data_IF_115586657453
#
_entry.id   IF_115586657453
#
_cell.length_a   1.000
_cell.length_b   1.000
_cell.length_c   1.000
_cell.angle_alpha   90.00
_cell.angle_beta   90.00
_cell.angle_gamma   90.00
#
_symmetry.space_group_name_H-M   'P 1'
#
loop_
_entity.id
_entity.type
_entity.pdbx_description
1 polymer ?
#
# COMPACT_ATOMS: atom_id res chain seq x y z
N UNK A 1 61.08 59.32 38.18
CA UNK A 1 60.82 60.33 37.07
C UNK A 1 59.56 59.87 36.94
N UNK A 2 58.63 60.03 37.93
CA UNK A 2 57.21 61.75 37.84
C UNK A 2 55.95 60.68 37.12
N UNK A 3 55.26 61.27 37.60
CA UNK A 3 54.53 61.53 38.71
C UNK A 3 53.01 61.62 39.70
N UNK A 4 52.89 61.66 40.78
CA UNK A 4 51.64 61.08 41.30
C UNK A 4 50.17 61.23 40.84
N UNK A 5 49.14 61.04 41.43
CA UNK A 5 48.65 61.32 42.79
C UNK A 5 47.88 60.32 43.33
N UNK A 6 47.91 60.14 44.81
CA UNK A 6 47.16 59.91 45.73
C UNK A 6 45.63 60.06 45.77
N UNK A 7 44.48 59.57 46.60
CA UNK A 7 43.83 59.67 47.79
C UNK A 7 43.44 58.61 48.13
N UNK A 8 43.60 58.81 49.44
CA UNK A 8 42.56 57.46 50.31
C UNK A 8 41.16 58.40 50.84
N UNK A 9 40.28 57.58 50.64
CA UNK A 9 39.39 57.58 51.94
C UNK A 9 38.92 56.22 53.18
N UNK A 10 38.59 56.69 53.74
CA UNK A 10 38.22 55.56 54.85
C UNK A 10 36.56 55.05 55.20
N UNK A 11 36.23 54.40 55.94
CA UNK A 11 35.43 53.96 56.86
C UNK A 11 33.93 54.24 56.98
N UNK A 12 32.77 53.45 57.71
CA UNK A 12 32.74 52.51 58.15
C UNK A 12 31.27 51.68 57.95
N UNK A 13 31.09 50.42 58.68
CA UNK A 13 30.03 49.44 59.24
C UNK A 13 28.24 49.94 58.67
N UNK A 14 27.69 49.03 58.51
CA UNK A 14 26.93 48.52 58.92
C UNK A 14 25.57 47.43 58.72
N UNK A 15 25.75 46.28 59.65
CA UNK A 15 24.60 45.13 59.14
C UNK A 15 23.71 44.94 58.10
N UNK A 16 23.03 43.74 57.68
CA UNK A 16 22.35 43.23 58.06
C UNK A 16 21.49 42.23 57.04
N UNK A 17 21.75 40.83 57.58
CA UNK A 17 20.42 39.66 57.11
C UNK A 17 20.63 38.87 55.75
N UNK A 18 21.10 37.68 55.29
CA UNK A 18 20.43 36.15 54.95
C UNK A 18 19.58 36.48 54.10
N UNK A 19 20.00 35.92 52.76
CA UNK A 19 20.05 34.84 52.73
C UNK A 19 20.57 33.97 51.38
N UNK A 20 20.90 32.64 51.18
CA UNK A 20 21.05 31.98 49.90
C UNK A 20 22.11 31.92 48.88
N UNK A 21 23.32 31.47 49.20
CA UNK A 21 24.41 30.75 48.10
C UNK A 21 24.06 30.44 46.92
N UNK A 22 24.91 31.30 46.16
CA UNK A 22 24.92 31.00 44.76
C UNK A 22 25.95 29.49 44.62
N UNK A 23 25.48 28.81 43.59
CA UNK A 23 26.73 28.01 42.60
C UNK A 23 26.54 27.94 41.15
N UNK A 24 26.88 29.54 40.58
CA UNK A 24 27.12 29.39 39.31
C UNK A 24 28.29 28.65 38.90
N UNK A 25 28.62 27.87 37.62
CA UNK A 25 29.81 27.59 37.24
C UNK A 25 29.58 27.73 35.83
N UNK A 26 30.50 28.88 35.04
CA UNK A 26 30.43 29.08 33.74
C UNK A 26 31.47 28.82 33.73
N UNK A 27 32.53 28.84 32.75
CA UNK A 27 33.17 28.99 31.90
C UNK A 27 33.04 27.41 30.62
N UNK A 28 32.54 28.47 29.04
CA UNK A 28 33.03 29.01 28.38
C UNK A 28 34.08 28.45 27.16
N UNK A 29 33.66 27.78 25.82
CA UNK A 29 33.93 28.08 24.81
C UNK A 29 34.80 27.32 24.29
N UNK A 30 34.74 27.22 23.04
CA UNK A 30 35.73 27.08 21.59
C UNK A 30 35.52 25.63 21.42
N UNK A 31 34.86 25.31 20.01
CA UNK A 31 34.88 26.15 19.08
C UNK A 31 33.72 24.97 17.73
N UNK A 32 33.14 25.41 16.67
CA UNK A 32 32.23 24.29 15.58
C UNK A 32 31.00 23.81 15.77
N UNK A 33 30.17 24.41 15.89
CA UNK A 33 28.88 25.03 14.67
C UNK A 33 28.59 23.72 13.61
N UNK A 34 27.25 23.71 13.66
CA UNK A 34 26.35 23.05 12.75
C UNK A 34 24.42 22.76 13.35
N UNK A 35 24.57 23.82 13.56
CA UNK A 35 22.69 23.97 13.98
C UNK A 35 21.65 24.45 13.26
N UNK A 36 20.60 23.99 13.61
CA UNK A 36 19.44 24.42 13.04
C UNK A 36 18.63 23.83 12.22
N UNK A 37 17.27 22.91 12.55
CA UNK A 37 16.14 22.86 11.85
C UNK A 37 15.41 24.44 11.43
N UNK A 38 13.83 24.20 11.59
CA UNK A 38 12.72 23.12 12.31
C UNK A 38 11.61 22.55 11.38
N UNK A 39 10.69 21.64 12.45
CA UNK A 39 9.51 22.03 12.55
C UNK A 39 8.91 21.01 13.73
N UNK A 40 8.33 21.98 14.68
CA UNK A 40 7.97 21.13 16.10
C UNK A 40 6.23 20.80 15.96
N UNK A 41 5.78 19.92 16.39
CA UNK A 41 4.68 19.44 16.60
C UNK A 41 3.95 19.33 17.34
N UNK A 42 2.64 19.86 17.77
CA UNK A 42 1.89 20.10 19.04
C UNK A 42 1.97 21.40 19.97
N UNK A 43 0.65 21.87 19.40
CA UNK A 43 -0.34 22.19 20.82
C UNK A 43 -1.72 22.73 20.80
N UNK A 44 -2.53 21.86 21.04
CA UNK A 44 -3.84 22.13 21.42
C UNK A 44 -4.33 20.70 22.33
N UNK A 45 -5.25 21.34 23.17
CA UNK A 45 -5.65 20.07 24.41
C UNK A 45 -6.68 21.06 24.67
N UNK A 46 -8.11 20.43 24.17
CA UNK A 46 -9.30 20.26 25.01
C UNK A 46 -9.69 19.14 25.74
N UNK A 47 -9.74 19.49 26.99
CA UNK A 47 -9.84 18.84 28.09
C UNK A 47 -11.32 18.19 28.45
N UNK A 48 -11.72 16.75 27.58
CA UNK A 48 -12.48 16.10 28.07
C UNK A 48 -12.78 15.03 28.99
N UNK A 49 -13.30 15.19 30.37
CA UNK A 49 -13.46 14.54 31.80
C UNK A 49 -13.91 12.91 30.61
N UNK A 50 -13.50 11.66 31.46
CA UNK A 50 -14.43 10.72 30.92
C UNK A 50 -14.22 10.75 32.76
N UNK A 51 -15.71 10.03 32.73
CA UNK A 51 -16.54 9.64 33.96
C UNK A 51 -16.38 7.59 33.65
N UNK A 52 -17.03 7.27 35.12
CA UNK A 52 -16.13 5.54 35.06
C UNK A 52 -17.20 5.16 34.88
N UNK A 53 -17.01 3.83 34.08
CA UNK A 53 -17.32 2.70 33.88
C UNK A 53 -19.19 2.19 34.90
N UNK A 54 -20.02 1.62 34.02
CA UNK A 54 -20.65 0.24 34.20
C UNK A 54 -19.97 -1.05 34.24
N UNK A 55 -19.97 -1.77 35.23
CA UNK A 55 -19.96 -3.31 34.88
C UNK A 55 -21.22 -3.92 35.13
N UNK A 56 -21.71 -4.64 33.88
CA UNK A 56 -22.56 -5.86 34.51
C UNK A 56 -21.96 -6.74 34.05
N UNK A 57 -22.47 -7.60 35.51
CA UNK A 57 -22.07 -9.30 35.67
C UNK A 57 -22.55 -10.16 34.59
N UNK A 58 -22.09 -11.22 34.58
CA UNK A 58 -22.48 -12.37 33.99
C UNK A 58 -23.36 -13.52 34.75
N UNK A 59 -24.36 -13.33 35.30
CA UNK A 59 -25.14 -13.98 36.02
C UNK A 59 -27.04 -13.87 35.66
N UNK A 60 -27.28 -13.38 35.04
CA UNK A 60 -28.97 -13.34 34.67
C UNK A 60 -29.52 -13.40 33.41
N UNK A 61 -28.53 -14.79 32.63
CA UNK A 61 -28.77 -14.56 31.24
C UNK A 61 -28.92 -16.25 30.97
N UNK A 62 -29.58 -17.49 32.32
CA UNK A 62 -29.78 -18.64 32.68
C UNK A 62 -31.24 -18.90 33.05
N UNK A 63 -32.37 -18.35 32.94
CA UNK A 63 -33.59 -18.86 33.56
C UNK A 63 -34.80 -18.50 32.38
N UNK A 64 -34.59 -18.89 30.76
CA UNK A 64 -35.77 -18.49 30.26
C UNK A 64 -35.57 -20.15 28.91
N UNK A 65 -35.02 -20.60 28.95
CA UNK A 65 -35.91 -22.13 28.59
C UNK A 65 -35.91 -23.03 28.79
N UNK A 66 -37.35 -23.36 29.19
CA UNK A 66 -37.84 -24.66 29.49
C UNK A 66 -39.20 -24.82 29.79
N UNK A 67 -39.69 -25.83 29.09
CA UNK A 67 -41.11 -26.47 29.10
C UNK A 67 -42.43 -25.41 28.61
N UNK A 68 -43.20 -25.84 27.32
CA UNK A 68 -44.35 -26.45 27.49
C UNK A 68 -44.84 -27.36 26.00
N UNK A 69 -44.47 -28.58 25.90
CA UNK A 69 -45.14 -29.59 24.61
C UNK A 69 -46.35 -29.99 25.30
N UNK A 70 -46.74 -29.52 24.79
CA UNK A 70 -49.24 -30.38 24.89
C UNK A 70 -49.12 -30.93 23.59
N UNK A 71 -48.87 -32.51 23.87
CA UNK A 71 -50.26 -33.35 22.56
C UNK A 71 -51.48 -33.57 22.86
N UNK A 72 -52.26 -33.12 21.23
CA UNK A 72 -53.63 -33.69 21.21
C UNK A 72 -53.35 -33.91 19.63
N UNK A 73 -54.15 -35.17 19.45
CA UNK A 73 -54.28 -35.42 17.56
C UNK A 73 -55.47 -34.90 17.36
N UNK A 74 -55.18 -34.74 16.29
CA UNK A 74 -56.65 -34.89 15.04
C UNK A 74 -56.30 -35.52 13.86
N UNK A 75 -56.36 -36.46 13.04
CA UNK A 75 -56.70 -36.55 11.92
C UNK A 75 -57.39 -35.77 10.89
N UNK A 76 -56.18 -35.81 9.75
CA UNK A 76 -56.99 -35.32 8.68
C UNK A 76 -55.78 -35.62 7.29
N UNK A 77 -55.47 -36.75 6.79
CA UNK A 77 -55.03 -36.93 5.61
C UNK A 77 -55.51 -35.97 4.04
N UNK A 78 -54.43 -35.09 3.67
CA UNK A 78 -54.44 -34.29 2.28
C UNK A 78 -52.76 -34.40 1.93
N UNK A 79 -52.31 -35.64 0.85
CA UNK A 79 -51.83 -35.77 0.34
C UNK A 79 -51.13 -34.62 -0.82
N UNK A 80 -50.49 -33.38 -0.20
CA UNK A 80 -49.95 -32.36 -0.97
C UNK A 80 -48.75 -33.10 -0.66
N UNK A 81 -48.27 -33.11 -2.28
CA UNK A 81 -46.75 -33.36 -2.47
C UNK A 81 -46.14 -31.86 -2.18
N UNK A 82 -46.19 -31.42 -1.21
CA UNK A 82 -45.24 -30.03 -1.34
C UNK A 82 -43.86 -30.76 -1.58
N UNK A 83 -43.20 -29.99 -2.83
CA UNK A 83 -41.97 -30.45 -3.31
C UNK A 83 -41.29 -29.10 -2.11
N UNK A 84 -40.24 -29.13 -0.91
CA UNK A 84 -39.76 -28.99 -0.24
C UNK A 84 -38.83 -27.93 -1.15
N UNK A 85 -38.82 -27.02 -1.72
CA UNK A 85 -37.80 -26.27 -2.53
C UNK A 85 -36.84 -25.72 -1.36
N UNK A 86 -35.88 -26.48 -1.80
CA UNK A 86 -34.84 -25.75 0.07
C UNK A 86 -34.21 -24.68 -0.36
N UNK A 87 -34.65 -24.11 0.29
CA UNK A 87 -34.04 -22.48 0.24
C UNK A 87 -32.24 -22.78 0.44
N UNK A 88 -31.73 -22.35 -1.04
CA UNK A 88 -31.07 -22.07 -1.29
C UNK A 88 -29.87 -21.49 -0.14
N UNK A 89 -28.80 -21.91 0.48
CA UNK A 89 -27.74 -21.28 1.30
C UNK A 89 -27.06 -20.06 0.48
N UNK A 90 -26.80 -19.16 1.43
CA UNK A 90 -26.18 -17.76 0.66
C UNK A 90 -24.50 -17.96 0.11
N UNK A 91 -23.98 -18.98 0.86
CA UNK A 91 -22.45 -19.61 0.59
C UNK A 91 -23.31 -20.47 -1.18
N UNK A 92 -23.87 -21.03 -1.37
CA UNK A 92 -24.05 -21.84 -2.38
C UNK A 92 -24.78 -20.92 -3.35
N UNK A 93 -24.86 -20.22 -3.17
CA UNK A 93 -25.63 -18.78 -4.57
C UNK A 93 -24.32 -18.03 -5.03
N UNK A 94 -23.74 -17.59 -3.53
CA UNK A 94 -21.97 -17.20 -3.85
C UNK A 94 -20.93 -17.97 -4.84
N UNK A 95 -20.76 -19.31 -4.34
CA UNK A 95 -20.34 -20.30 -5.22
C UNK A 95 -20.63 -20.63 -6.68
N UNK A 96 -21.80 -20.28 -7.06
CA UNK A 96 -22.66 -20.83 -8.61
C UNK A 96 -21.99 -19.57 -9.05
N UNK A 97 -22.50 -17.90 -8.21
CA UNK A 97 -22.02 -16.57 -9.03
C UNK A 97 -20.86 -16.59 -9.54
N UNK A 98 -19.79 -17.45 -8.84
CA UNK A 98 -17.80 -17.50 -8.77
C UNK A 98 -18.02 -18.32 -10.34
N UNK A 99 -18.53 -19.48 -10.40
CA UNK A 99 -18.45 -20.41 -11.33
C UNK A 99 -19.11 -20.11 -12.61
N UNK A 100 -19.74 -19.35 -12.59
CA UNK A 100 -20.32 -18.38 -13.51
C UNK A 100 -19.31 -17.50 -14.26
N UNK A 101 -18.94 -16.77 -13.33
CA UNK A 101 -17.78 -16.04 -13.31
C UNK A 101 -16.48 -16.45 -14.28
N UNK A 102 -16.44 -17.48 -13.84
CA UNK A 102 -15.28 -18.49 -13.68
C UNK A 102 -15.31 -19.08 -15.73
N UNK A 103 -16.66 -19.15 -16.13
CA UNK A 103 -17.16 -19.65 -17.06
C UNK A 103 -17.30 -19.06 -18.15
N UNK A 104 -17.28 -17.34 -17.82
CA UNK A 104 -17.75 -16.41 -18.94
C UNK A 104 -16.30 -16.12 -19.43
N UNK A 105 -15.27 -15.59 -18.05
CA UNK A 105 -13.68 -15.64 -18.04
C UNK A 105 -13.31 -16.62 -18.88
N UNK A 106 -13.24 -18.14 -18.86
CA UNK A 106 -12.78 -18.90 -19.56
C UNK A 106 -13.29 -19.03 -21.15
N UNK A 107 -14.45 -18.50 -21.72
CA UNK A 107 -15.25 -18.39 -22.83
C UNK A 107 -14.48 -17.23 -23.38
N UNK A 108 -14.31 -16.18 -22.45
CA UNK A 108 -13.45 -14.60 -23.41
C UNK A 108 -12.04 -15.28 -23.40
N UNK A 109 -10.96 -16.30 -23.12
CA UNK A 109 -10.36 -16.64 -23.43
C UNK A 109 -9.88 -17.40 -24.41
N UNK A 110 -11.20 -18.34 -24.94
CA UNK A 110 -11.25 -18.96 -26.39
C UNK A 110 -12.05 -18.47 -27.44
N UNK A 111 -12.35 -17.36 -27.17
CA UNK A 111 -13.02 -16.37 -28.37
C UNK A 111 -12.14 -15.48 -28.90
N UNK A 112 -11.56 -15.48 -30.42
CA UNK A 112 -10.67 -14.47 -30.82
C UNK A 112 -11.76 -13.49 -30.91
N UNK A 113 -11.60 -12.49 -30.41
CA UNK A 113 -12.48 -11.81 -29.70
C UNK A 113 -12.51 -10.88 -31.28
N UNK A 114 -14.24 -10.34 -32.06
CA UNK A 114 -14.63 -9.71 -33.02
C UNK A 114 -14.54 -8.14 -32.64
N UNK A 115 -12.58 -7.68 -32.55
CA UNK A 115 -12.35 -6.04 -31.59
C UNK A 115 -13.63 -5.56 -32.13
N UNK A 116 -14.74 -5.35 -33.04
CA UNK A 116 -15.72 -4.48 -33.22
C UNK A 116 -16.78 -4.55 -32.00
N UNK A 117 -17.09 -5.45 -31.78
CA UNK A 117 -18.05 -5.10 -30.56
C UNK A 117 -17.47 -5.19 -29.24
N UNK A 118 -16.24 -5.37 -28.91
CA UNK A 118 -15.81 -4.88 -27.82
C UNK A 118 -15.16 -3.00 -27.75
N UNK A 119 -15.12 -2.83 -29.20
CA UNK A 119 -14.74 -1.24 -29.21
C UNK A 119 -15.85 -0.11 -28.95
N UNK A 120 -16.90 -0.29 -28.05
CA UNK A 120 -17.67 0.52 -27.50
C UNK A 120 -17.43 0.96 -26.21
N UNK A 121 -16.90 -0.02 -25.52
CA UNK A 121 -16.84 -0.07 -23.89
C UNK A 121 -15.64 0.43 -23.61
N UNK A 122 -14.69 -0.05 -24.98
CA UNK A 122 -13.02 0.00 -24.39
C UNK A 122 -12.47 0.97 -24.30
N UNK A 123 -12.95 2.50 -24.40
CA UNK A 123 -12.47 3.73 -25.01
C UNK A 123 -11.26 3.82 -23.65
N UNK A 124 -10.39 3.93 -24.45
CA UNK A 124 -9.06 4.00 -23.85
C UNK A 124 -7.60 3.06 -23.38
N UNK A 125 -8.42 1.94 -23.65
CA UNK A 125 -7.39 0.22 -22.93
C UNK A 125 -6.73 0.31 -24.52
N UNK A 126 -5.44 0.08 -24.20
CA UNK A 126 -4.37 -0.84 -25.38
C UNK A 126 -3.99 -1.92 -25.20
N UNK A 127 -4.38 -2.74 -26.31
CA UNK A 127 -4.78 -4.13 -26.26
C UNK A 127 -2.81 -4.85 -26.12
N UNK A 128 -1.84 -3.90 -26.21
CA UNK A 128 -0.45 -4.16 -26.37
C UNK A 128 0.00 -4.37 -25.08
N UNK A 129 -1.23 -4.15 -23.78
CA UNK A 129 -0.06 -4.00 -22.43
C UNK A 129 -0.68 -5.02 -21.57
N UNK A 130 -1.70 -5.62 -22.32
CA UNK A 130 -2.29 -7.05 -21.29
C UNK A 130 -1.66 -8.20 -22.01
N UNK A 131 -1.80 -9.02 -21.48
CA UNK A 131 -1.64 -10.36 -21.63
C UNK A 131 -2.34 -11.33 -22.19
N UNK A 132 -4.00 -10.77 -21.72
CA UNK A 132 -4.67 -10.74 -22.63
C UNK A 132 -5.97 -9.99 -22.73
N UNK A 133 -6.20 -8.98 -23.06
CA UNK A 133 -7.36 -7.96 -23.18
C UNK A 133 -8.67 -8.10 -23.04
N UNK A 134 -9.24 -9.18 -23.49
CA UNK A 134 -10.64 -9.82 -23.34
C UNK A 134 -11.04 -10.67 -22.24
N UNK A 135 -9.96 -11.37 -21.80
CA UNK A 135 -9.56 -12.04 -20.49
C UNK A 135 -10.00 -11.15 -19.41
N UNK A 136 -9.35 -10.34 -19.46
CA UNK A 136 -8.95 -8.65 -18.30
C UNK A 136 -10.22 -8.02 -18.04
N UNK A 137 -11.14 -7.63 -19.52
CA UNK A 137 -12.29 -6.81 -19.55
C UNK A 137 -12.89 -7.77 -18.70
N UNK A 138 -13.43 -8.66 -19.44
CA UNK A 138 -14.31 -10.04 -18.73
C UNK A 138 -14.28 -10.06 -17.48
N UNK A 139 -12.98 -10.56 -16.89
CA UNK A 139 -13.03 -10.26 -15.31
C UNK A 139 -13.87 -9.46 -15.10
N UNK A 140 -12.94 -8.00 -15.16
CA UNK A 140 -13.42 -6.79 -14.61
C UNK A 140 -14.73 -6.36 -14.66
N UNK A 141 -15.55 -7.15 -15.35
CA UNK A 141 -16.71 -6.48 -15.63
C UNK A 141 -17.55 -7.64 -14.57
N UNK A 142 -17.22 -9.29 -14.60
CA UNK A 142 -17.70 -9.80 -13.34
C UNK A 142 -17.33 -9.44 -12.32
N UNK A 143 -15.98 -8.58 -11.91
CA UNK A 143 -15.88 -7.97 -10.48
C UNK A 143 -16.73 -7.20 -10.46
N UNK A 144 -16.87 -5.89 -11.50
CA UNK A 144 -17.93 -4.72 -10.62
C UNK A 144 -19.29 -5.29 -10.09
N UNK A 145 -19.81 -6.31 -11.01
CA UNK A 145 -20.86 -7.03 -11.12
C UNK A 145 -21.28 -7.35 -9.75
N UNK A 146 -20.40 -8.02 -9.00
CA UNK A 146 -20.76 -9.17 -8.55
C UNK A 146 -20.00 -8.63 -6.88
N UNK A 147 -18.69 -8.50 -6.61
CA UNK A 147 -17.61 -8.23 -6.01
C UNK A 147 -17.99 -7.45 -4.98
N UNK A 148 -17.88 -7.81 -3.50
CA UNK A 148 -18.58 -7.36 -2.35
C UNK A 148 -17.10 -7.67 -1.47
N UNK A 149 -16.73 -6.68 -0.92
CA UNK A 149 -15.59 -6.38 0.26
C UNK A 149 -16.56 -6.47 1.85
N UNK A 150 -16.09 -7.46 2.63
CA UNK A 150 -16.45 -7.02 4.07
C UNK A 150 -15.79 -5.93 4.71
N UNK A 151 -15.58 -5.14 5.50
CA UNK A 151 -14.30 -4.72 6.33
C UNK A 151 -14.62 -4.77 7.99
N UNK A 152 -13.93 -5.68 8.35
CA UNK A 152 -14.09 -5.91 10.06
C UNK A 152 -14.00 -4.44 10.37
N UNK A 153 -14.66 -4.33 11.44
CA UNK A 153 -15.19 -3.37 12.03
C UNK A 153 -14.11 -3.10 14.14
N UNK A 154 -13.29 -4.22 14.06
CA UNK A 154 -12.30 -4.74 15.25
C UNK A 154 -11.10 -3.60 15.50
N UNK A 155 -10.70 -3.49 15.98
CA UNK A 155 -9.24 -2.38 16.72
C UNK A 155 -9.89 -0.64 16.41
N UNK A 156 -8.82 -0.18 17.00
CA UNK A 156 -8.98 1.28 17.38
C UNK A 156 -8.17 2.14 16.16
N UNK A 157 -8.26 3.09 16.25
CA UNK A 157 -7.65 4.16 15.77
C UNK A 157 -6.76 4.59 16.67
N UNK A 158 -5.63 5.39 16.17
CA UNK A 158 -4.68 5.01 14.70
C UNK A 158 -4.31 3.68 13.96
N UNK A 159 -4.49 2.54 14.65
CA UNK A 159 -3.66 1.25 14.27
C UNK A 159 -4.54 0.65 12.97
N UNK A 160 -6.01 0.86 13.15
CA UNK A 160 -7.02 -0.10 12.55
C UNK A 160 -7.53 1.41 11.73
N UNK A 161 -8.23 1.25 10.40
CA UNK A 161 -8.95 2.19 10.24
C UNK A 161 -8.42 3.44 9.41
N UNK A 162 -7.58 3.23 9.59
CA UNK A 162 -6.55 4.61 9.04
C UNK A 162 -5.09 3.84 8.74
N UNK A 163 -4.23 4.96 8.19
CA UNK A 163 -3.16 4.60 6.90
C UNK A 163 -2.61 5.97 6.90
N UNK A 164 -1.36 6.12 6.50
CA UNK A 164 -0.56 6.81 5.77
C UNK A 164 -1.61 7.14 5.04
N UNK A 165 -2.11 8.62 4.30
CA UNK A 165 -2.42 9.19 3.01
C UNK A 165 -1.29 10.12 2.17
N UNK A 166 -0.67 10.33 2.77
CA UNK A 166 0.86 11.62 2.60
C UNK A 166 1.97 10.74 2.74
N UNK A 167 3.08 11.42 1.93
CA UNK A 167 4.23 10.87 1.91
C UNK A 167 4.44 9.09 1.16
N UNK A 168 5.58 8.86 1.25
CA UNK A 168 5.57 7.35 1.19
C UNK A 168 4.71 6.29 1.61
N UNK A 169 4.12 5.54 1.22
CA UNK A 169 3.75 4.36 1.58
C UNK A 169 2.18 4.82 1.39
N UNK A 170 1.08 5.58 0.61
CA UNK A 170 0.32 6.18 0.79
C UNK A 170 -0.47 5.29 -0.02
N UNK A 171 -0.16 4.39 -0.88
CA UNK A 171 -1.41 3.53 -0.91
C UNK A 171 -1.95 2.64 0.16
N UNK A 172 -1.56 2.53 0.98
CA UNK A 172 -1.76 1.70 2.14
C UNK A 172 -2.90 2.66 2.58
N UNK A 173 -2.96 4.00 3.05
CA UNK A 173 -4.01 4.68 3.49
C UNK A 173 -5.11 5.08 2.48
N UNK A 174 -5.09 5.21 1.48
CA UNK A 174 -5.80 5.70 0.16
C UNK A 174 -6.37 4.65 -0.04
N UNK A 175 -6.14 3.49 -0.01
CA UNK A 175 -7.42 2.03 0.26
C UNK A 175 -7.92 2.16 1.46
N UNK A 176 -7.42 1.90 2.29
CA UNK A 176 -8.39 1.61 3.27
C UNK A 176 -9.81 3.30 3.74
N UNK A 177 -8.76 4.31 3.16
CA UNK A 177 -10.50 5.57 3.30
C UNK A 177 -11.05 5.28 2.04
N UNK A 178 -10.60 5.03 0.73
CA UNK A 178 -11.58 4.48 -0.30
C UNK A 178 -12.42 3.59 -0.29
N UNK A 179 -11.89 2.07 0.17
CA UNK A 179 -12.81 0.82 0.45
C UNK A 179 -13.93 1.42 1.49
N UNK A 180 -13.47 2.37 2.81
CA UNK A 180 -14.34 2.73 3.98
C UNK A 180 -15.11 3.84 3.39
N UNK A 181 -15.13 4.60 2.61
CA UNK A 181 -15.55 5.79 2.56
C UNK A 181 -16.30 5.98 1.03
N UNK A 182 -15.26 6.02 0.35
CA UNK A 182 -15.42 6.23 -1.20
C UNK A 182 -16.31 4.98 -2.11
N UNK A 183 -15.89 3.39 -2.19
CA UNK A 183 -16.56 3.20 -2.94
C UNK A 183 -17.59 1.77 -2.16
N UNK A 184 -18.91 2.76 -2.24
CA UNK A 184 -19.71 1.90 -1.42
C UNK A 184 -20.34 1.06 -2.21
N UNK A 185 -20.00 0.98 -3.95
CA UNK A 185 -20.11 -0.34 -4.89
C UNK A 185 -19.51 -1.52 -4.25
N UNK A 186 -18.15 -1.78 -3.91
CA UNK A 186 -17.89 -2.46 -3.44
C UNK A 186 -18.14 -3.09 -1.93
N UNK A 187 -18.04 -2.27 -0.98
CA UNK A 187 -18.17 -2.41 0.18
C UNK A 187 -19.47 -3.14 0.60
N UNK A 188 -19.42 -4.01 1.92
CA UNK A 188 -20.81 -4.35 2.21
C UNK A 188 -20.73 -4.62 3.71
N UNK A 189 -21.79 -4.52 4.57
CA UNK A 189 -21.70 -4.80 6.29
C UNK A 189 -22.52 -6.31 6.22
N UNK A 190 -23.17 -6.57 5.25
CA UNK A 190 -23.50 -8.00 5.49
C UNK A 190 -22.62 -9.07 4.90
N UNK A 191 -22.45 -10.06 6.03
CA UNK A 191 -20.91 -11.06 5.79
C UNK A 191 -21.43 -12.16 4.67
N UNK A 192 -22.74 -12.43 4.36
CA UNK A 192 -23.51 -13.30 3.64
C UNK A 192 -23.17 -12.73 2.40
N UNK A 193 -23.27 -11.85 2.06
CA UNK A 193 -23.11 -10.81 0.63
C UNK A 193 -21.55 -10.94 0.37
N UNK A 194 -20.46 -11.01 1.17
CA UNK A 194 -19.04 -10.39 0.77
C UNK A 194 -18.25 -11.95 0.28
N UNK A 195 -17.68 -11.42 -0.45
CA UNK A 195 -16.83 -12.55 -1.52
C UNK A 195 -15.56 -12.62 -0.78
N UNK A 196 -14.98 -11.69 0.05
CA UNK A 196 -13.69 -11.36 0.31
C UNK A 196 -14.26 -10.59 1.75
N UNK A 197 -12.75 -10.53 3.14
CA UNK A 197 -13.02 -9.98 4.13
C UNK A 197 -11.81 -9.21 4.78
N UNK A 198 -11.72 -7.82 4.34
CA UNK A 198 -10.82 -6.98 4.78
C UNK A 198 -10.32 -7.01 5.98
N UNK A 199 -9.27 -7.05 6.16
CA UNK A 199 -8.42 -6.67 8.03
C UNK A 199 -7.99 -5.14 7.61
N UNK A 200 -8.37 -4.16 8.26
CA UNK A 200 -8.31 -3.03 8.08
C UNK A 200 -6.86 -2.31 8.89
N UNK A 201 -6.10 -3.10 9.60
CA UNK A 201 -5.03 -2.63 10.12
C UNK A 201 -3.96 -2.09 9.50
N UNK A 202 -3.04 -1.34 9.86
CA UNK A 202 -1.67 -0.05 9.55
C UNK A 202 -0.87 -0.65 9.78
N UNK A 203 0.31 -1.43 8.85
CA UNK A 203 1.86 -2.01 9.58
C UNK A 203 2.32 -0.58 9.22
N UNK A 204 2.29 0.64 8.43
CA UNK A 204 2.81 1.78 8.63
C UNK A 204 2.48 2.66 9.79
N UNK A 205 1.25 2.59 9.91
CA UNK A 205 0.69 3.35 11.79
C UNK A 205 1.31 2.18 12.89
N UNK A 206 1.09 1.14 12.43
CA UNK A 206 1.94 0.69 13.90
C UNK A 206 3.75 0.58 13.73
N UNK A 207 4.23 0.84 12.59
CA UNK A 207 5.40 1.18 12.61
C UNK A 207 5.78 2.78 13.26
N UNK A 208 5.16 3.47 12.87
CA UNK A 208 5.02 4.72 13.82
C UNK A 208 4.57 4.65 14.74
N UNK A 209 3.74 4.21 15.64
CA UNK A 209 3.54 4.38 17.26
C UNK A 209 3.76 3.20 18.03
N UNK A 210 4.67 1.90 17.99
CA UNK A 210 4.43 0.74 18.31
C UNK A 210 6.15 0.48 18.20
N UNK A 211 7.01 1.11 17.01
CA UNK A 211 8.23 0.38 16.69
C UNK A 211 8.81 1.61 17.40
N UNK A 212 9.93 1.27 18.24
CA UNK A 212 10.97 1.80 19.38
C UNK A 212 12.22 1.72 18.79
N UNK A 213 12.54 2.87 18.00
CA UNK A 213 14.20 2.83 17.71
C UNK A 213 15.30 2.29 18.45
N UNK A 214 15.22 2.98 19.82
CA UNK A 214 16.22 3.02 20.57
C UNK A 214 16.83 1.01 20.60
N UNK A 215 15.30 0.44 20.90
CA UNK A 215 15.59 -0.77 20.95
C UNK A 215 15.47 -1.80 19.94
N UNK A 216 15.24 -1.45 18.67
CA UNK A 216 14.86 -1.99 17.27
C UNK A 216 14.23 -3.24 17.66
N UNK A 217 13.31 -3.14 18.68
CA UNK A 217 12.31 -4.35 18.55
C UNK A 217 11.06 -4.18 18.08
N UNK A 218 10.95 -5.00 16.95
CA UNK A 218 9.69 -5.28 16.27
C UNK A 218 8.90 -5.77 16.41
N UNK A 219 8.72 -6.90 17.31
CA UNK A 219 8.21 -7.79 18.03
C UNK A 219 6.45 -7.35 18.64
N UNK A 220 6.45 -6.10 19.48
CA UNK A 220 5.02 -5.37 19.20
C UNK A 220 4.18 -5.22 18.12
N UNK A 221 5.02 -5.09 16.92
CA UNK A 221 4.00 -5.22 15.42
C UNK A 221 3.38 -7.02 15.32
N UNK A 222 4.13 -7.46 15.83
CA UNK A 222 3.89 -8.88 15.39
C UNK A 222 2.93 -9.81 16.45
N UNK A 223 2.68 -9.19 17.52
CA UNK A 223 1.75 -9.12 18.62
C UNK A 223 0.18 -8.84 18.19
N UNK A 224 0.55 -7.69 17.59
CA UNK A 224 -0.70 -6.58 17.25
C UNK A 224 -1.74 -7.94 16.43
N UNK A 225 -0.50 -8.21 15.25
CA UNK A 225 -1.12 -8.50 14.35
C UNK A 225 -1.45 -10.05 14.51
N UNK A 226 -0.51 -11.32 15.41
CA UNK A 226 -1.72 -12.00 15.82
C UNK A 226 -2.78 -12.06 16.75
N UNK A 227 -2.62 -11.22 17.11
CA UNK A 227 -3.94 -10.81 18.19
C UNK A 227 -5.52 -9.77 17.72
N UNK A 228 -4.99 -9.43 16.43
CA UNK A 228 -5.86 -8.60 15.95
C UNK A 228 -6.64 -10.06 14.97
N UNK A 229 -5.70 -10.69 14.28
CA UNK A 229 -6.57 -12.01 13.83
C UNK A 229 -6.88 -13.18 14.64
N UNK A 230 -6.32 -13.04 16.15
CA UNK A 230 -7.06 -14.32 17.01
C UNK A 230 -8.18 -13.46 17.33
N UNK A 231 -8.85 -12.37 17.37
CA UNK A 231 -9.94 -11.43 18.10
C UNK A 231 -11.38 -11.64 16.78
N UNK A 232 -10.53 -11.76 15.12
CA UNK A 232 -11.70 -11.62 14.42
C UNK A 232 -12.27 -12.91 14.01
N UNK A 233 -11.19 -14.05 14.11
CA UNK A 233 -11.34 -15.22 13.99
C UNK A 233 -11.69 -16.15 15.07
N UNK A 234 -11.87 -15.52 16.27
CA UNK A 234 -12.86 -15.91 17.68
C UNK A 234 -13.98 -15.18 17.58
N UNK A 235 -14.39 -13.96 16.79
CA UNK A 235 -15.17 -13.44 16.54
C UNK A 235 -16.82 -13.55 16.05
N UNK A 236 -16.08 -13.95 14.69
CA UNK A 236 -16.83 -14.37 13.53
C UNK A 236 -16.32 -15.49 12.72
N UNK A 237 -17.73 -16.42 12.85
CA UNK A 237 -17.91 -17.61 12.25
C UNK A 237 -17.44 -17.90 10.99
N UNK A 238 -17.23 -16.84 9.99
CA UNK A 238 -17.11 -16.81 8.61
C UNK A 238 -15.73 -16.89 8.60
N UNK A 239 -14.97 -16.61 9.49
CA UNK A 239 -13.26 -16.25 9.55
C UNK A 239 -13.16 -18.51 9.06
N UNK A 240 -13.80 -19.85 9.86
CA UNK A 240 -13.56 -20.67 10.03
C UNK A 240 -13.80 -21.32 8.05
N UNK A 241 -14.83 -20.83 7.35
CA UNK A 241 -15.42 -21.70 6.87
C UNK A 241 -14.14 -21.37 6.00
N UNK A 242 -13.55 -20.48 5.42
CA UNK A 242 -12.17 -21.02 4.65
C UNK A 242 -10.85 -21.09 5.43
N UNK A 243 -10.77 -21.24 6.62
CA UNK A 243 -9.46 -20.81 7.81
C UNK A 243 -8.57 -19.76 7.80
N UNK A 244 -9.46 -18.82 6.79
CA UNK A 244 -9.01 -17.10 6.49
C UNK A 244 -8.42 -17.02 5.18
N UNK A 245 -8.90 -18.03 3.94
CA UNK A 245 -8.13 -18.29 2.96
C UNK A 245 -9.02 -16.72 1.68
N UNK A 246 -10.38 -16.83 2.38
CA UNK A 246 -10.89 -15.79 1.64
C UNK A 246 -10.92 -14.23 2.16
N UNK A 247 -9.79 -14.21 3.17
CA UNK A 247 -9.50 -12.67 4.04
C UNK A 247 -8.15 -12.26 3.65
N UNK A 248 -8.44 -10.87 3.45
CA UNK A 248 -6.97 -10.09 3.14
C UNK A 248 -6.37 -9.22 3.98
N UNK A 249 -4.98 -9.09 4.31
CA UNK A 249 -4.63 -7.45 4.96
C UNK A 249 -3.97 -6.96 4.04
N UNK A 250 -3.70 -5.70 3.90
CA UNK A 250 -2.74 -4.86 2.91
C UNK A 250 -1.85 -3.87 3.81
N UNK A 251 -0.82 -4.04 3.21
CA UNK A 251 0.46 -3.26 3.99
C UNK A 251 1.92 -2.76 2.79
N UNK A 252 1.96 -1.57 3.18
CA UNK A 252 2.72 -1.49 1.97
C UNK A 252 4.45 -0.85 2.50
N UNK A 253 4.54 -0.99 3.91
CA UNK A 253 5.66 -0.79 4.60
C UNK A 253 6.32 -2.13 3.99
N UNK A 254 7.55 -2.49 4.43
CA UNK A 254 8.73 -3.48 3.90
C UNK A 254 8.55 -4.35 4.48
N UNK A 255 8.19 -4.45 5.76
CA UNK A 255 7.95 -4.92 7.22
C UNK A 255 6.32 -5.97 7.53
N UNK A 256 5.38 -5.54 6.29
CA UNK A 256 3.99 -6.17 5.99
C UNK A 256 4.88 -7.45 5.67
N UNK A 257 5.70 -8.22 5.34
CA UNK A 257 5.66 -9.31 5.30
C UNK A 257 6.26 -10.16 6.73
N UNK A 258 7.09 -9.42 7.25
CA UNK A 258 7.22 -9.83 8.81
C UNK A 258 6.44 -9.94 9.36
N UNK A 259 5.83 -8.73 9.98
CA UNK A 259 4.53 -8.93 10.51
C UNK A 259 3.39 -9.82 10.20
N UNK A 260 3.18 -10.36 9.37
CA UNK A 260 2.44 -11.47 8.26
C UNK A 260 2.12 -12.41 8.98
N UNK A 261 3.82 -13.09 9.18
CA UNK A 261 4.33 -14.49 9.81
C UNK A 261 4.10 -14.46 11.40
N UNK A 262 3.53 -13.67 12.17
CA UNK A 262 2.89 -13.44 13.12
C UNK A 262 2.13 -14.61 13.58
N UNK A 263 1.48 -14.93 12.53
CA UNK A 263 -0.27 -16.06 12.51
C UNK A 263 0.14 -16.95 11.34
N UNK A 264 -0.18 -18.06 11.72
CA UNK A 264 0.32 -18.99 10.35
C UNK A 264 -0.76 -19.25 9.21
N UNK A 265 -2.18 -18.52 9.73
CA UNK A 265 -3.23 -18.85 8.93
C UNK A 265 -3.04 -17.41 7.99
N UNK A 266 -2.87 -16.56 8.53
CA UNK A 266 -2.69 -15.11 7.63
C UNK A 266 -1.43 -15.18 6.84
N UNK A 267 -0.27 -16.08 7.06
CA UNK A 267 0.50 -15.99 6.20
C UNK A 267 0.36 -17.37 5.20
N UNK A 268 0.01 -18.39 5.26
CA UNK A 268 -0.16 -19.36 4.77
C UNK A 268 -1.74 -19.55 4.09
N UNK A 269 -2.40 -19.18 4.30
CA UNK A 269 -4.05 -19.05 4.06
C UNK A 269 -4.14 -18.02 3.23
N UNK A 270 -4.59 -16.85 4.56
CA UNK A 270 -5.14 -15.53 4.38
C UNK A 270 -4.05 -14.74 2.51
N UNK A 271 -4.37 -14.05 1.86
CA UNK A 271 -4.04 -13.15 0.62
C UNK A 271 -3.53 -12.12 1.28
N UNK A 272 -2.22 -11.71 1.04
CA UNK A 272 -1.84 -10.49 1.57
C UNK A 272 -1.55 -9.47 0.47
N UNK A 273 -1.70 -8.59 0.04
CA UNK A 273 -1.93 -7.67 -0.80
C UNK A 273 -0.66 -6.50 0.19
N UNK A 274 0.55 -6.47 -0.72
CA UNK A 274 1.89 -6.04 -0.19
C UNK A 274 2.69 -5.49 -1.48
N UNK A 275 3.36 -3.98 -1.14
CA UNK A 275 4.21 -3.50 -1.52
C UNK A 275 5.34 -4.17 -1.59
N UNK A 276 6.18 -4.80 -0.47
CA UNK A 276 7.13 -5.65 -0.97
C UNK A 276 6.94 -6.83 -1.46
N UNK A 277 6.56 -7.44 -2.54
CA UNK A 277 6.35 -8.41 -2.88
C UNK A 277 7.37 -9.38 -3.87
N UNK A 278 8.09 -9.79 -2.80
CA UNK A 278 9.51 -10.10 -3.10
C UNK A 278 9.27 -11.88 -2.54
N UNK A 279 9.45 -12.81 -3.44
CA UNK A 279 9.60 -13.89 -3.83
C UNK A 279 10.38 -15.10 -3.13
N UNK A 280 11.60 -14.24 -2.98
CA UNK A 280 12.67 -14.63 -1.85
C UNK A 280 12.48 -14.59 -0.73
N UNK A 281 11.13 -13.85 -0.30
CA UNK A 281 11.05 -13.72 1.12
C UNK A 281 9.77 -13.70 1.11
N UNK A 282 9.50 -14.95 0.78
CA UNK A 282 7.91 -15.45 0.74
C UNK A 282 6.74 -14.90 0.17
N UNK A 283 6.85 -14.06 -0.41
CA UNK A 283 5.14 -14.02 -1.26
C UNK A 283 5.27 -14.76 -2.34
N UNK A 284 3.76 -15.23 -2.12
CA UNK A 284 3.36 -16.35 -3.34
C UNK A 284 2.30 -15.70 -4.39
N UNK A 285 2.92 -15.36 -5.56
CA UNK A 285 1.87 -14.69 -6.38
C UNK A 285 0.63 -14.98 -7.07
N UNK A 286 0.96 -16.78 -6.32
CA UNK A 286 -0.61 -17.15 -6.87
C UNK A 286 -2.07 -17.40 -5.82
N UNK A 287 -1.29 -16.63 -4.30
CA UNK A 287 -2.19 -16.23 -3.34
C UNK A 287 -2.30 -14.66 -2.56
N UNK A 288 -0.81 -14.37 -2.74
CA UNK A 288 -0.74 -12.76 -2.56
C UNK A 288 -0.89 -11.99 -3.89
N UNK A 289 -0.75 -10.32 -3.39
CA UNK A 289 -1.57 -9.76 -4.65
C UNK A 289 -0.23 -8.08 -4.18
N UNK A 290 0.76 -8.47 -5.13
CA UNK A 290 1.21 -6.98 -5.17
C UNK A 290 0.79 -5.31 -5.76
N UNK A 291 1.16 -4.55 -4.85
CA UNK A 291 0.56 -3.34 -4.22
C UNK A 291 1.52 -2.20 -4.97
N UNK A 292 0.64 -1.57 -5.63
CA UNK A 292 1.65 0.05 -6.03
C UNK A 292 2.08 0.27 -4.86
N UNK A 293 3.31 0.53 -5.03
CA UNK A 293 4.05 1.74 -4.33
C UNK A 293 3.61 3.33 -4.28
N UNK A 294 3.56 4.06 -3.50
CA UNK A 294 3.52 5.55 -4.04
C UNK A 294 3.98 6.51 -2.67
N UNK A 295 4.64 7.66 -3.57
CA UNK A 295 4.42 8.34 -2.40
C UNK A 295 4.05 9.73 -3.21
N UNK A 296 3.22 11.00 -1.91
CA UNK A 296 2.58 12.04 -2.02
C UNK A 296 2.84 12.93 -1.46
N UNK A 297 3.63 13.92 -1.90
CA UNK A 297 4.04 14.87 -1.04
C UNK A 297 3.33 15.22 -0.92
N UNK A 298 2.65 15.80 0.55
CA UNK A 298 1.41 16.91 1.16
C UNK A 298 0.25 16.36 0.62
N UNK A 299 0.00 14.94 0.63
CA UNK A 299 -1.18 13.93 0.35
C UNK A 299 -1.61 14.18 -1.34
N UNK A 300 -0.84 14.76 -2.30
CA UNK A 300 -0.86 15.09 -3.81
C UNK A 300 -0.37 14.43 -4.80
N UNK A 301 -0.46 13.60 -6.29
CA UNK A 301 0.44 14.19 -7.02
C UNK A 301 1.36 15.63 -7.51
N UNK A 302 2.50 15.67 -7.37
CA UNK A 302 3.11 16.87 -7.79
C UNK A 302 2.38 17.34 -8.96
N UNK A 303 2.26 18.53 -9.26
CA UNK A 303 1.22 19.22 -10.67
C UNK A 303 2.18 18.72 -11.98
N UNK A 304 3.40 18.84 -11.95
CA UNK A 304 4.14 18.66 -12.94
C UNK A 304 4.02 17.04 -13.58
N UNK A 305 3.15 16.45 -12.80
CA UNK A 305 2.93 14.89 -12.93
C UNK A 305 1.38 14.44 -13.12
N UNK A 306 0.63 16.05 -13.02
CA UNK A 306 -0.73 15.45 -13.26
C UNK A 306 -0.97 15.54 -14.31
N UNK A 307 -0.28 16.53 -15.59
CA UNK A 307 -0.60 16.64 -17.03
C UNK A 307 0.70 15.42 -17.95
N UNK A 308 -0.24 14.56 -18.66
CA UNK A 308 0.87 13.86 -19.74
C UNK A 308 1.59 15.16 -20.39
N UNK A 309 3.03 14.75 -20.58
CA UNK A 309 3.89 15.41 -21.22
C UNK A 309 3.20 15.59 -23.06
N UNK A 310 3.77 16.25 -23.87
CA UNK A 310 3.39 16.38 -24.83
C UNK A 310 4.66 15.45 -25.74
N UNK A 311 3.41 14.81 -26.56
CA UNK A 311 4.39 13.58 -27.04
C UNK A 311 5.64 13.65 -27.81
N UNK A 312 5.29 15.19 -28.34
CA UNK A 312 6.82 15.59 -28.74
C UNK A 312 7.83 16.57 -27.94
N UNK A 313 7.32 15.82 -26.64
CA UNK A 313 8.87 16.48 -25.16
C UNK A 313 9.60 16.25 -25.63
N UNK A 314 11.05 16.56 -25.95
CA UNK A 314 12.43 16.48 -25.83
C UNK A 314 12.46 15.52 -24.52
N UNK A 315 13.44 14.32 -24.96
CA UNK A 315 13.47 13.58 -23.59
C UNK A 315 15.68 13.67 -24.06
N UNK A 316 16.13 14.91 -23.62
CA UNK A 316 17.83 14.85 -23.66
C UNK A 316 18.39 13.72 -23.02
N UNK A 317 18.16 13.53 -21.80
CA UNK A 317 18.92 12.52 -20.78
C UNK A 317 18.43 10.87 -20.87
N UNK A 318 19.13 10.83 -21.50
CA UNK A 318 19.37 9.05 -22.03
C UNK A 318 18.61 7.82 -20.40
N UNK A 319 18.94 8.47 -19.43
CA UNK A 319 17.82 8.29 -17.79
C UNK A 319 18.48 8.83 -16.74
N UNK A 320 17.63 8.68 -15.57
CA UNK A 320 18.07 10.00 -14.35
C UNK A 320 17.32 8.70 -12.97
N UNK A 321 18.55 8.86 -12.13
CA UNK A 321 17.93 8.27 -10.34
C UNK A 321 18.34 9.38 -9.86
N UNK A 322 17.90 9.72 -8.57
CA UNK A 322 17.99 10.02 -7.46
C UNK A 322 17.64 9.30 -6.36
N UNK A 323 18.20 8.96 -5.27
CA UNK A 323 18.50 8.33 -3.88
C UNK A 323 19.64 7.89 -3.23
N UNK A 324 18.97 7.98 -1.99
CA UNK A 324 19.92 7.31 -0.82
C UNK A 324 20.58 6.27 -0.88
N UNK A 325 21.48 5.80 0.16
CA UNK A 325 22.00 4.28 0.30
C UNK A 325 20.77 3.66 0.87
N UNK A 326 20.72 2.98 -0.14
CA UNK A 326 19.14 2.44 0.91
C UNK A 326 19.41 0.92 0.13
N UNK A 327 19.46 -0.46 0.96
CA UNK A 327 19.36 -1.79 0.03
C UNK A 327 20.54 -2.45 -0.57
N UNK A 328 20.68 -3.70 -1.02
CA UNK A 328 21.47 -4.06 -1.79
C UNK A 328 22.11 -3.59 -3.41
N UNK A 329 20.84 -2.93 -3.79
CA UNK A 329 21.27 -2.23 -5.03
C UNK A 329 21.56 -1.45 -5.15
N UNK A 330 20.84 -0.52 -4.51
CA UNK A 330 21.80 1.19 -4.99
C UNK A 330 23.23 1.43 -4.07
N UNK A 331 23.56 0.80 -3.47
CA UNK A 331 25.11 1.31 -3.78
C UNK A 331 26.14 0.46 -4.83
N UNK A 332 25.31 -0.44 -5.49
CA UNK A 332 26.24 -0.46 -6.85
C UNK A 332 25.79 0.39 -7.72
N UNK A 333 24.48 0.64 -7.93
CA UNK A 333 24.34 2.03 -8.93
C UNK A 333 25.14 3.03 -8.49
N UNK A 334 25.02 3.43 -7.34
CA UNK A 334 26.23 5.09 -6.91
C UNK A 334 27.22 4.98 -7.20
N UNK A 335 27.76 3.57 -6.51
CA UNK A 335 29.15 3.43 -7.13
C UNK A 335 29.40 3.45 -8.65
N UNK A 336 28.68 2.71 -9.39
CA UNK A 336 28.78 2.67 -10.53
C UNK A 336 28.98 3.88 -11.27
N UNK A 337 27.57 4.99 -11.03
CA UNK A 337 27.04 5.89 -11.95
C UNK A 337 27.05 7.49 -11.43
N UNK A 338 27.07 7.60 -10.27
CA UNK A 338 26.81 8.40 -9.50
C UNK A 338 27.65 9.55 -9.74
N UNK A 339 27.40 10.51 -10.93
CA UNK A 339 28.18 11.96 -10.78
C UNK A 339 29.01 11.32 -12.41
N UNK A 340 29.24 10.67 -12.96
CA UNK A 340 30.05 9.86 -14.13
C UNK A 340 29.55 10.37 -15.70
N UNK A 341 28.32 10.85 -15.64
CA UNK A 341 27.62 10.62 -17.12
C UNK A 341 26.79 11.82 -17.24
N UNK A 342 26.74 12.33 -18.46
CA UNK A 342 26.36 13.79 -18.75
C UNK A 342 24.53 13.08 -19.03
N UNK A 343 24.32 12.38 -19.70
CA UNK A 343 23.22 11.75 -20.14
C UNK A 343 22.87 10.41 -19.29
N UNK A 344 23.40 9.94 -18.64
CA UNK A 344 22.85 9.06 -17.25
C UNK A 344 23.12 9.67 -15.85
N UNK A 345 21.89 10.56 -15.63
CA UNK A 345 22.38 11.23 -14.15
C UNK A 345 21.68 10.51 -13.03
N UNK A 346 23.14 10.26 -12.41
CA UNK A 346 22.49 9.31 -11.45
C UNK A 346 22.73 10.10 -9.96
N UNK A 347 22.21 10.22 -8.77
CA UNK A 347 22.57 11.11 -7.65
C UNK A 347 22.05 10.24 -6.27
N UNK A 348 22.80 10.38 -5.80
CA UNK A 348 22.57 9.69 -3.74
C UNK A 348 21.33 11.43 -3.83
N UNK A 349 21.65 12.52 -3.50
CA UNK A 349 21.07 13.04 -3.24
C UNK A 349 21.32 13.93 -4.34
N UNK A 350 19.68 14.60 -4.63
CA UNK A 350 19.20 15.99 -5.35
C UNK A 350 19.96 17.25 -4.81
N UNK A 351 20.84 17.89 -5.78
CA UNK A 351 21.27 19.22 -5.00
C UNK A 351 19.99 20.54 -5.14
N UNK A 352 19.73 20.86 -3.65
CA UNK A 352 18.31 21.81 -3.42
C UNK A 352 17.75 22.83 -4.79
N UNK A 353 18.42 23.27 -5.41
CA UNK A 353 18.18 23.87 -6.94
C UNK A 353 17.87 23.32 -8.05
N UNK A 354 17.60 21.77 -8.03
CA UNK A 354 17.39 21.05 -9.28
C UNK A 354 16.10 20.49 -8.90
N UNK A 355 15.88 20.41 -9.92
CA UNK A 355 14.05 19.83 -9.26
C UNK A 355 13.80 18.36 -9.72
N UNK A 356 13.74 17.64 -9.02
CA UNK A 356 13.37 16.00 -9.40
C UNK A 356 12.37 16.08 -10.47
N UNK A 357 11.28 15.68 -10.59
CA UNK A 357 10.54 15.70 -11.72
C UNK A 357 10.58 16.60 -12.99
N UNK A 358 11.44 17.46 -13.22
CA UNK A 358 11.65 18.08 -14.32
C UNK A 358 12.99 16.90 -14.75
N UNK A 359 13.89 16.65 -14.01
CA UNK A 359 14.66 15.41 -14.47
C UNK A 359 14.28 14.27 -14.84
N UNK A 360 13.07 13.39 -14.85
CA UNK A 360 12.32 12.43 -15.00
C UNK A 360 11.47 12.83 -16.39
N UNK A 361 11.16 13.88 -16.52
CA UNK A 361 10.70 14.44 -17.52
C UNK A 361 11.33 14.79 -19.00
N UNK A 362 12.75 14.99 -18.74
CA UNK A 362 13.57 14.75 -19.96
C UNK A 362 13.96 14.07 -20.27
N UNK A 363 14.07 12.55 -19.01
CA UNK A 363 14.59 11.23 -19.19
C UNK A 363 14.07 10.57 -20.21
N UNK A 364 14.35 9.77 -21.10
CA UNK A 364 14.02 8.66 -21.64
C UNK A 364 13.57 7.16 -21.03
N UNK A 365 14.87 7.12 -19.49
CA UNK A 365 14.34 5.42 -19.04
C UNK A 365 14.59 6.62 -17.49
N UNK A 366 13.60 5.96 -16.76
CA UNK A 366 13.69 5.76 -15.09
C UNK A 366 14.15 5.00 -14.24
N UNK A 367 15.55 5.26 -13.94
CA UNK A 367 15.84 3.66 -13.05
C UNK A 367 15.32 3.75 -11.54
N UNK A 368 14.65 2.43 -11.68
CA UNK A 368 13.90 1.84 -10.15
C UNK A 368 14.70 1.03 -9.51
N UNK A 369 15.83 1.35 -8.93
CA UNK A 369 16.86 0.12 -8.00
C UNK A 369 15.87 -0.28 -7.04
N UNK A 370 15.22 -1.27 -6.78
CA UNK A 370 15.10 -2.13 -5.26
C UNK A 370 16.04 -1.39 -4.01
N UNK A 371 15.54 -1.42 -2.74
CA UNK A 371 15.79 -0.90 -1.60
C UNK A 371 15.87 -2.63 -0.77
N UNK A 372 15.79 -2.15 0.38
CA UNK A 372 15.59 -3.13 1.39
C UNK A 372 14.04 -3.86 1.24
N UNK A 373 13.59 -3.21 0.78
CA UNK A 373 12.54 -3.92 -0.12
C UNK A 373 12.51 -4.02 -1.43
N UNK A 374 11.47 -4.41 -2.57
CA UNK A 374 11.66 -4.45 -3.51
C UNK A 374 11.01 -3.82 -4.41
N UNK A 375 9.91 -3.19 -3.52
CA UNK A 375 9.13 -1.93 -4.59
C UNK A 375 9.94 -0.52 -3.95
N UNK A 376 9.17 0.38 -4.84
CA UNK A 376 9.83 1.83 -5.35
C UNK A 376 8.79 2.47 -5.68
N UNK A 377 8.39 3.60 -5.19
CA UNK A 377 7.25 4.69 -5.61
C UNK A 377 7.88 5.44 -6.67
N UNK A 378 9.24 5.36 -7.23
CA UNK A 378 9.63 5.67 -8.44
C UNK A 378 8.90 4.49 -9.65
N UNK A 379 8.73 3.58 -9.47
CA UNK A 379 7.88 3.20 -10.70
C UNK A 379 6.65 3.85 -11.06
N UNK A 380 5.66 3.79 -9.86
CA UNK A 380 4.42 5.00 -10.01
C UNK A 380 5.05 6.62 -10.88
N UNK A 381 6.04 6.66 -10.42
CA UNK A 381 6.61 8.34 -10.57
C UNK A 381 7.11 8.36 -12.06
N UNK A 382 7.50 7.42 -12.41
CA UNK A 382 8.40 7.49 -13.78
C UNK A 382 6.78 7.09 -14.78
N UNK A 383 6.04 6.37 -14.60
CA UNK A 383 4.68 6.27 -15.51
C UNK A 383 4.16 7.75 -15.24
N UNK A 384 3.97 8.37 -14.13
CA UNK A 384 3.23 9.39 -14.63
C UNK A 384 4.22 10.43 -15.05
N UNK A 385 5.35 10.28 -15.08
CA UNK A 385 5.98 11.09 -16.17
C UNK A 385 6.29 10.45 -17.60
N UNK A 386 6.08 9.74 -17.81
CA UNK A 386 5.68 9.14 -18.93
C UNK A 386 7.43 8.59 -19.28
N UNK A 387 8.34 8.53 -18.06
CA UNK A 387 9.54 7.38 -18.64
C UNK A 387 9.54 6.47 -17.95
N UNK A 388 10.38 5.69 -18.98
CA UNK A 388 10.00 4.23 -19.94
C UNK A 388 10.89 3.91 -18.23
N UNK A 389 10.31 2.83 -17.16
CA UNK A 389 10.73 2.38 -15.84
C UNK A 389 11.63 1.42 -16.22
N UNK A 390 12.77 1.39 -15.72
CA UNK A 390 13.76 0.28 -16.12
C UNK A 390 14.17 -0.31 -14.45
N UNK A 391 13.46 -1.58 -14.48
CA UNK A 391 12.96 -2.39 -13.08
C UNK A 391 14.59 -3.22 -12.73
N UNK A 392 15.11 -2.49 -11.78
CA UNK A 392 16.49 -3.24 -10.99
C UNK A 392 16.34 -3.93 -10.08
N UNK A 393 15.97 -4.56 -9.82
CA UNK A 393 15.46 -5.73 -8.97
C UNK A 393 15.13 -7.03 -9.10
N UNK A 394 15.48 -7.75 -8.44
CA UNK A 394 15.63 -9.34 -8.33
C UNK A 394 14.56 -9.76 -7.44
N UNK A 395 13.74 -11.03 -7.96
CA UNK A 395 12.31 -11.34 -7.22
C UNK A 395 11.45 -10.98 -7.14
N UNK A 396 11.33 -9.90 -7.92
CA UNK A 396 9.94 -8.98 -7.60
C UNK A 396 8.85 -9.12 -8.34
N UNK A 397 7.44 -9.18 -7.94
CA UNK A 397 6.52 -9.63 -8.94
C UNK A 397 5.90 -8.36 -8.64
N UNK A 398 5.99 -7.94 -9.93
CA UNK A 398 5.28 -6.48 -10.59
C UNK A 398 3.76 -6.27 -10.43
N UNK A 399 3.53 -5.14 -9.53
CA UNK A 399 1.60 -4.88 -9.75
C UNK A 399 0.99 -4.67 -10.73
N UNK A 400 -0.03 -5.82 -10.65
CA UNK A 400 -0.79 -6.02 -11.90
C UNK A 400 -0.38 -6.79 -13.04
N UNK A 401 0.72 -7.75 -12.34
CA UNK A 401 1.65 -8.67 -13.58
C UNK A 401 0.33 -9.38 -14.19
N UNK A 402 -0.76 -9.71 -13.55
CA UNK A 402 -1.27 -10.65 -13.71
C UNK A 402 -1.87 -10.77 -15.02
N UNK A 403 -2.26 -9.13 -15.44
CA UNK A 403 -3.05 -8.63 -16.21
C UNK A 403 -2.27 -7.98 -17.24
N UNK A 404 -1.21 -7.28 -17.09
CA UNK A 404 -0.50 -6.18 -17.20
C UNK A 404 0.81 -6.60 -18.10
N UNK A 405 1.15 -6.64 -19.03
CA UNK A 405 2.84 -7.24 -19.80
C UNK A 405 3.38 -6.39 -19.53
N UNK A 406 4.37 -6.01 -18.64
CA UNK A 406 5.48 -5.02 -17.82
C UNK A 406 6.27 -5.39 -18.64
N UNK A 407 6.87 -6.00 -20.42
CA UNK A 407 8.04 -6.14 -21.07
C UNK A 407 7.33 -4.70 -22.16
N UNK A 408 5.94 -4.47 -21.92
CA UNK A 408 5.21 -3.35 -23.15
C UNK A 408 5.51 -2.31 -23.17
N UNK A 409 6.18 -2.20 -21.58
CA UNK A 409 6.33 -0.67 -20.89
C UNK A 409 6.87 -0.78 -20.19
N UNK A 410 8.20 -1.36 -19.96
CA UNK A 410 9.33 -1.11 -19.08
C UNK A 410 10.29 -1.76 -19.62
N UNK A 411 11.64 -2.23 -18.88
CA UNK A 411 12.71 -2.19 -19.13
C UNK A 411 13.68 -3.00 -17.87
N UNK A 412 13.84 -4.48 -18.31
CA UNK A 412 14.13 -5.38 -16.98
C UNK A 412 15.99 -5.18 -16.77
N UNK A 413 16.77 -4.94 -15.84
CA UNK A 413 17.78 -4.82 -16.02
C UNK A 413 18.20 -5.89 -14.92
N UNK A 414 18.89 -6.93 -15.52
CA UNK A 414 19.77 -7.44 -13.70
C UNK A 414 20.67 -6.91 -13.40
N UNK A 415 20.75 -6.65 -11.88
CA UNK A 415 21.29 -6.13 -11.17
C UNK A 415 23.33 -5.90 -11.37
N UNK A 416 23.51 -7.39 -11.98
CA UNK A 416 24.52 -7.57 -12.60
C UNK A 416 25.33 -6.71 -13.57
N UNK A 417 24.19 -6.25 -14.54
CA UNK A 417 24.58 -5.20 -15.42
C UNK A 417 24.44 -3.84 -15.19
N UNK A 418 24.07 -3.67 -13.98
CA UNK A 418 24.35 -2.51 -13.21
C UNK A 418 25.69 -1.42 -13.98
N UNK A 419 26.69 -2.41 -14.30
CA UNK A 419 28.27 -1.58 -14.63
C UNK A 419 28.19 -1.30 -16.43
N UNK A 420 27.27 -1.92 -16.75
CA UNK A 420 27.12 -1.79 -18.20
C UNK A 420 25.84 -1.30 -18.65
N UNK A 421 24.90 -0.51 -17.68
CA UNK A 421 24.13 0.52 -17.93
C UNK A 421 23.72 0.97 -18.89
N UNK A 422 24.54 2.20 -19.22
CA UNK A 422 24.47 2.86 -20.34
C UNK A 422 24.48 2.09 -21.52
N UNK A 423 25.43 0.72 -21.56
CA UNK A 423 25.08 0.22 -23.23
C UNK A 423 23.63 -0.56 -23.25
N UNK A 424 23.25 -0.85 -22.27
CA UNK A 424 22.04 -1.49 -22.32
C UNK A 424 20.80 -0.51 -22.91
N UNK A 425 20.87 0.68 -22.60
CA UNK A 425 19.85 1.30 -22.39
C UNK A 425 19.93 2.00 -23.98
N UNK A 426 21.17 2.34 -24.13
CA UNK A 426 21.69 2.58 -25.62
C UNK A 426 21.19 1.71 -26.98
N UNK A 427 21.24 0.51 -26.43
CA UNK A 427 20.80 -0.40 -27.03
C UNK A 427 19.59 -1.05 -27.63
N UNK A 428 19.14 0.01 -27.05
CA UNK A 428 16.68 -0.30 -27.08
C UNK A 428 16.73 0.72 -28.17
N UNK A 429 16.57 -0.09 -29.09
CA UNK A 429 16.37 0.88 -30.81
C UNK A 429 15.25 1.91 -30.60
N UNK A 430 14.92 3.11 -31.15
CA UNK A 430 14.76 4.29 -30.89
C UNK A 430 13.06 3.53 -31.20
N UNK A 431 12.53 3.06 -32.48
CA UNK A 431 11.44 2.00 -32.45
C UNK A 431 10.76 1.63 -31.31
N UNK A 432 11.65 0.27 -30.71
CA UNK A 432 11.13 -0.02 -29.74
C UNK A 432 11.03 0.99 -28.27
N UNK A 433 11.66 1.72 -28.01
CA UNK A 433 11.98 2.49 -27.12
C UNK A 433 10.56 3.71 -27.36
N UNK A 434 10.06 4.26 -28.80
CA UNK A 434 8.63 4.80 -28.83
C UNK A 434 7.50 4.00 -28.24
N UNK A 435 7.34 2.57 -28.97
CA UNK A 435 6.40 1.41 -28.12
C UNK A 435 6.35 1.58 -26.49
N UNK A 436 7.34 0.94 -26.02
CA UNK A 436 7.56 0.89 -24.47
C UNK A 436 6.67 2.69 -24.02
N UNK A 437 7.33 3.69 -24.55
CA UNK A 437 6.48 5.22 -24.01
C UNK A 437 5.05 5.18 -24.04
N UNK A 438 4.78 4.78 -25.28
CA UNK A 438 3.14 4.73 -25.78
C UNK A 438 2.48 3.49 -25.01
N UNK A 439 3.24 2.21 -24.26
CA UNK A 439 2.92 1.44 -23.39
C UNK A 439 2.78 2.17 -22.01
N UNK A 440 3.78 2.97 -21.66
CA UNK A 440 3.88 3.80 -20.61
C UNK A 440 2.45 4.52 -20.21
N UNK A 441 2.22 5.36 -21.54
CA UNK A 441 0.96 5.87 -21.45
C UNK A 441 -0.44 5.49 -21.37
N UNK A 442 -0.52 4.25 -22.00
CA UNK A 442 -1.35 3.30 -22.08
C UNK A 442 -1.59 2.92 -20.46
N UNK A 443 -0.90 2.61 -19.73
CA UNK A 443 -1.13 1.76 -18.60
C UNK A 443 -1.16 3.24 -17.58
N UNK A 444 -1.05 4.39 -17.65
CA UNK A 444 -0.55 5.61 -16.39
C UNK A 444 -2.07 5.32 -15.63
N UNK A 445 -3.09 5.73 -16.49
CA UNK A 445 -4.53 5.13 -15.57
C UNK A 445 -4.55 4.35 -14.54
N UNK A 446 -4.27 3.05 -14.42
CA UNK A 446 -4.26 2.08 -13.70
C UNK A 446 -2.72 2.24 -12.59
N UNK A 447 -2.28 3.11 -12.49
CA UNK A 447 -1.88 3.20 -11.67
C UNK A 447 -2.00 4.82 -11.21
N UNK A 448 -2.93 5.25 -11.77
CA UNK A 448 -3.64 7.11 -11.23
C UNK A 448 -4.59 6.61 -9.62
N UNK A 449 -4.50 7.62 -8.61
CA UNK A 449 -5.44 7.54 -7.70
C UNK A 449 -6.72 8.63 -8.17
N UNK A 450 -7.61 8.01 -8.28
CA UNK A 450 -9.00 9.10 -8.34
C UNK A 450 -9.29 9.14 -6.59
N UNK A 451 -10.14 9.98 -6.46
CA UNK A 451 -11.02 10.15 -5.53
C UNK A 451 -12.38 11.15 -6.30
N UNK A 452 -13.69 10.47 -6.25
CA UNK A 452 -13.87 8.56 -5.99
C UNK A 452 -13.02 7.71 -6.98
N UNK A 453 -13.26 6.99 -6.45
CA UNK A 453 -12.59 6.02 -7.41
C UNK A 453 -12.98 6.00 -8.79
N UNK A 454 -12.33 5.76 -9.86
CA UNK A 454 -12.58 5.61 -11.25
C UNK A 454 -12.29 4.39 -11.79
N UNK A 455 -13.13 3.97 -12.84
CA UNK A 455 -13.29 2.34 -13.67
C UNK A 455 -11.50 2.56 -14.11
N UNK A 456 -10.87 1.04 -14.32
CA UNK A 456 -9.27 0.21 -14.20
C UNK A 456 -8.48 1.76 -13.69
N UNK A 457 -8.96 2.18 -12.36
CA UNK A 457 -8.03 3.31 -11.26
C UNK A 457 -7.37 2.47 -10.82
N UNK A 458 -6.24 2.84 -10.32
CA UNK A 458 -5.14 2.28 -8.84
C UNK A 458 -6.24 1.19 -7.90
N UNK A 459 -7.20 2.09 -7.57
CA UNK A 459 -7.85 1.39 -6.77
C UNK A 459 -8.54 0.19 -7.02
N UNK A 460 -9.28 0.20 -8.21
CA UNK A 460 -10.10 -0.87 -9.00
C UNK A 460 -9.16 -2.37 -9.58
N UNK A 461 -7.72 -1.86 -9.91
CA UNK A 461 -7.05 -2.36 -10.13
C UNK A 461 -6.24 -3.70 -8.95
N UNK A 462 -6.06 -2.83 -7.74
CA UNK A 462 -5.67 -3.79 -6.63
C UNK A 462 -7.14 -4.80 -6.45
N UNK A 463 -8.02 -3.94 -6.11
CA UNK A 463 -9.30 -4.68 -6.03
C UNK A 463 -9.79 -6.04 -6.90
N UNK A 464 -9.33 -5.87 -8.16
CA UNK A 464 -9.35 -6.68 -9.26
C UNK A 464 -8.63 -7.92 -9.02
N UNK A 465 -7.35 -7.33 -8.55
CA UNK A 465 -6.25 -8.24 -8.26
C UNK A 465 -6.60 -9.21 -7.62
N UNK A 466 -6.93 -8.77 -5.85
CA UNK A 466 -7.87 -9.36 -5.15
C UNK A 466 -8.96 -10.47 -5.48
N UNK A 467 -9.84 -9.91 -6.33
CA UNK A 467 -10.61 -10.70 -6.66
C UNK A 467 -10.54 -12.19 -8.09
N UNK A 468 -9.03 -12.30 -8.46
CA UNK A 468 -8.86 -12.90 -9.07
C UNK A 468 -8.40 -14.38 -8.29
N UNK A 469 -7.43 -13.44 -6.86
CA UNK A 469 -7.33 -14.80 -5.84
C UNK A 469 -8.70 -15.29 -5.11
N UNK A 470 -9.58 -14.73 -5.34
CA UNK A 470 -11.08 -14.88 -4.08
C UNK A 470 -11.53 -16.34 -5.44
N UNK A 471 -11.21 -15.89 -6.98
CA UNK A 471 -11.84 -17.16 -8.13
C UNK A 471 -10.91 -18.30 -7.84
N UNK A 472 -9.66 -18.39 -8.23
CA UNK A 472 -8.59 -19.13 -7.67
C UNK A 472 -9.40 -19.83 -6.42
N UNK A 473 -9.70 -19.41 -4.90
CA UNK A 473 -10.21 -20.52 -4.18
C UNK A 473 -11.25 -21.14 -4.38
N UNK A 474 -10.37 -22.84 -4.71
CA UNK A 474 -11.73 -23.18 -4.67
C UNK A 474 -12.02 -23.78 -3.32
N UNK A 475 -13.34 -23.89 -3.10
CA UNK A 475 -14.15 -23.89 -1.63
C UNK A 475 -14.23 -26.13 -1.93
N UNK A 476 -13.85 -26.38 -0.68
CA UNK A 476 -13.45 -28.09 -0.70
C UNK A 476 -15.29 -28.72 -0.86
#
# INVERSE_FOLDING_TARGET
MESTSRNRFRVSTLSCVCASIIVLVVVSTMIFDGDRGPFNFFTDFSVFKLEPSISVSIVELQAKFSTSVRDHPSTNNANTTAVIVRKERAEEKMERGLAQARALIHKAAASHPNMSLLARDHQGLKESVYHNLAVFYQSYMEMEKRFKVYVYSEGDLPMVHNGPCKDIYASEGRFIEEIEHGAKKFRTSDADRAHVYFMPFSVTMMVKFLYRRATANREPLSRFVADYVTVVSAKYPFWNRTHGADHFMLACHDWGPYVSRANPLLYNSSIRVLCNANTSEGFDPRKDVSLPEIKLYGGVVNPKLLHPPTDNSSRPLLGFFAGGLHGPVRPLLLKHWKGRDAHLRVYEYLPKNLDYYTFMLQSKFCLCPSGYEVASPRIVEAIYAECVPVILSSSYVLPFSDVLRWEAFSVQVNTSEIPRLKEVLMSVPEKKYKKLKEGVKAVRGHFTLNHPAKRFDMFHMILHSVWLRRLNLRSR
#
